data_IF_475237456469
#
_entry.id   IF_475237456469
#
_cell.length_a   1.000
_cell.length_b   1.000
_cell.length_c   1.000
_cell.angle_alpha   90.00
_cell.angle_beta   90.00
_cell.angle_gamma   90.00
#
_symmetry.space_group_name_H-M   'P 1'
#
loop_
_entity.id
_entity.type
_entity.pdbx_description
1 polymer ?
#
# COMPACT_ATOMS: atom_id res chain seq x y z
N UNK A 1 0.92 -14.10 -8.43
CA UNK A 1 -0.41 -13.41 -8.69
C UNK A 1 -1.23 -13.35 -6.81
N UNK A 2 -1.73 -12.12 -6.90
CA UNK A 2 -2.92 -12.15 -5.88
C UNK A 2 -4.19 -11.83 -6.21
N UNK A 3 -5.01 -12.20 -5.41
CA UNK A 3 -6.56 -12.07 -5.50
C UNK A 3 -6.96 -10.51 -4.27
N UNK A 4 -7.92 -9.93 -5.13
CA UNK A 4 -8.44 -8.55 -4.50
C UNK A 4 -9.63 -8.72 -4.14
N UNK A 5 -10.17 -8.25 -3.25
CA UNK A 5 -11.91 -8.18 -2.83
C UNK A 5 -12.02 -6.68 -2.31
N UNK A 6 -12.79 -5.77 -2.81
CA UNK A 6 -13.31 -4.82 -2.30
C UNK A 6 -14.75 -4.87 -2.07
N UNK A 7 -15.27 -3.97 -1.30
CA UNK A 7 -16.41 -3.69 -0.18
C UNK A 7 -17.82 -3.56 -1.49
N UNK A 8 -17.65 -3.50 -2.23
CA UNK A 8 -18.27 -2.97 -3.61
C UNK A 8 -18.95 -4.33 -3.90
N UNK A 9 -17.81 -5.58 -3.76
CA UNK A 9 -18.40 -6.48 -4.25
C UNK A 9 -17.48 -7.09 -5.81
N UNK A 10 -16.31 -5.92 -5.92
CA UNK A 10 -15.50 -6.17 -6.86
C UNK A 10 -14.21 -7.20 -6.79
N UNK A 11 -14.18 -8.09 -7.33
CA UNK A 11 -12.95 -9.05 -7.13
C UNK A 11 -12.20 -9.16 -8.58
N UNK A 12 -11.00 -8.97 -8.62
CA UNK A 12 -10.07 -8.66 -9.45
C UNK A 12 -8.66 -9.84 -8.94
N UNK A 13 -7.99 -10.06 -9.81
CA UNK A 13 -6.60 -10.76 -9.79
C UNK A 13 -5.35 -10.12 -10.71
N UNK A 14 -4.64 -10.15 -9.36
CA UNK A 14 -3.27 -9.18 -10.39
C UNK A 14 -1.75 -9.77 -10.12
N UNK A 15 -1.27 -9.17 -10.36
CA UNK A 15 0.09 -10.12 -10.64
C UNK A 15 0.63 -8.90 -9.13
N UNK A 16 1.19 -9.96 -8.28
CA UNK A 16 2.35 -9.77 -6.64
C UNK A 16 3.68 -9.11 -7.14
N UNK A 17 3.76 -8.11 -6.82
CA UNK A 17 5.55 -7.83 -6.55
C UNK A 17 6.19 -7.80 -5.29
N UNK A 18 5.27 -7.62 -4.02
CA UNK A 18 5.57 -6.76 -2.85
C UNK A 18 6.03 -8.39 -1.88
N UNK A 19 5.30 -8.50 -0.59
CA UNK A 19 5.18 -9.25 0.40
C UNK A 19 4.33 -10.34 -0.19
N UNK A 20 4.40 -11.65 0.64
CA UNK A 20 3.69 -12.15 0.38
C UNK A 20 2.47 -12.65 2.06
N UNK A 21 1.12 -12.78 1.49
CA UNK A 21 -0.01 -13.06 2.63
C UNK A 21 -1.01 -12.41 2.41
N UNK A 22 -2.13 -12.16 3.54
CA UNK A 22 -3.13 -11.74 3.77
C UNK A 22 -3.19 -10.33 4.29
N UNK A 23 -3.81 -9.35 3.47
CA UNK A 23 -3.90 -7.78 4.33
C UNK A 23 -5.66 -7.00 4.05
N UNK A 24 -6.00 -6.86 4.98
CA UNK A 24 -7.13 -5.61 4.71
C UNK A 24 -6.67 -4.59 5.32
N UNK A 25 -7.53 -3.63 4.68
CA UNK A 25 -7.27 -2.23 4.52
C UNK A 25 -8.50 -1.67 3.63
N UNK A 26 -8.19 -0.14 4.17
CA UNK A 26 -9.28 0.97 3.33
C UNK A 26 -8.25 1.08 1.78
N UNK A 27 -8.85 0.89 0.93
CA UNK A 27 -8.17 1.92 0.00
C UNK A 27 -8.44 3.08 -0.55
N UNK A 28 -7.46 4.11 -0.67
CA UNK A 28 -7.08 5.33 -0.72
C UNK A 28 -6.54 5.16 -2.50
N UNK A 29 -6.16 6.57 -3.22
CA UNK A 29 -5.54 6.80 -4.25
C UNK A 29 -4.60 8.10 -3.86
N UNK A 30 -3.57 8.44 -4.04
CA UNK A 30 -2.70 9.35 -4.31
C UNK A 30 -2.10 9.32 -5.58
N UNK A 31 -2.03 10.84 -5.51
CA UNK A 31 -1.90 11.45 -7.22
C UNK A 31 -0.64 12.36 -7.30
N UNK A 32 -0.01 11.95 -6.61
CA UNK A 32 2.01 12.11 -6.37
C UNK A 32 1.85 11.19 -7.87
N UNK A 33 3.19 12.24 -8.60
CA UNK A 33 3.44 11.31 -9.71
C UNK A 33 5.28 10.86 -8.96
N UNK A 34 5.38 11.24 -7.98
CA UNK A 34 7.26 11.17 -7.77
C UNK A 34 6.62 10.57 -5.90
N UNK A 35 8.30 10.41 -5.58
CA UNK A 35 8.02 9.88 -4.23
C UNK A 35 6.89 8.88 -3.07
N UNK A 36 7.34 7.86 -4.34
CA UNK A 36 6.50 6.82 -3.84
C UNK A 36 6.86 6.08 -2.24
N UNK A 37 7.93 5.92 -2.11
CA UNK A 37 8.52 5.34 -1.15
C UNK A 37 8.42 6.15 0.36
N UNK A 38 8.23 7.42 -0.05
CA UNK A 38 8.32 8.64 1.15
C UNK A 38 6.44 8.14 1.70
N UNK A 39 5.34 8.24 0.14
CA UNK A 39 4.12 7.38 0.56
C UNK A 39 3.59 6.42 1.33
N UNK A 40 4.41 5.33 0.86
CA UNK A 40 4.61 3.93 1.82
C UNK A 40 4.63 4.03 3.11
N UNK A 41 5.52 4.90 3.19
CA UNK A 41 6.45 5.17 5.14
C UNK A 41 5.73 6.31 5.59
N UNK A 42 5.00 6.82 5.01
CA UNK A 42 3.99 7.96 5.59
C UNK A 42 3.07 7.01 7.00
N UNK A 43 3.19 7.37 8.58
CA UNK A 43 2.56 7.07 9.27
C UNK A 43 0.98 7.09 8.68
N UNK A 44 0.70 8.19 8.05
CA UNK A 44 -0.88 8.54 7.69
C UNK A 44 -1.26 7.45 6.86
N UNK A 45 -0.88 6.88 6.44
CA UNK A 45 -1.55 5.13 5.69
C UNK A 45 -1.12 3.80 6.19
N UNK A 46 -1.05 4.13 7.76
CA UNK A 46 -1.02 2.43 8.04
C UNK A 46 -2.66 1.82 8.21
N UNK A 47 -2.35 0.81 7.76
CA UNK A 47 -3.63 -0.05 7.67
C UNK A 47 -4.07 0.39 5.96
N UNK A 48 -3.97 1.39 5.74
CA UNK A 48 -4.42 1.04 3.88
C UNK A 48 -3.58 0.42 2.94
N UNK A 49 -4.53 0.54 1.74
CA UNK A 49 -4.43 0.25 0.25
C UNK A 49 -3.92 1.73 -0.35
N UNK A 50 -2.69 1.75 -1.19
CA UNK A 50 -2.50 2.79 -1.94
C UNK A 50 -2.47 2.54 -3.25
N UNK A 51 -3.46 3.48 -3.96
CA UNK A 51 -3.30 3.22 -5.58
C UNK A 51 -3.03 4.50 -5.73
N UNK A 52 -1.69 4.21 -6.40
CA UNK A 52 -1.21 4.86 -7.16
C UNK A 52 -1.62 5.68 -8.46
N UNK A 53 -1.80 6.87 -8.87
CA UNK A 53 -2.23 7.55 -10.11
C UNK A 53 -1.02 7.65 -10.80
N UNK A 54 0.13 7.48 -10.89
CA UNK A 54 1.30 7.20 -11.18
C UNK A 54 1.25 5.51 -12.25
N UNK A 55 1.56 5.23 -13.31
CA UNK A 55 1.34 4.35 -14.18
C UNK A 55 2.56 3.38 -13.81
N UNK A 56 3.91 4.02 -13.65
CA UNK A 56 5.25 3.46 -13.72
C UNK A 56 5.69 3.71 -12.12
N UNK A 57 5.40 2.48 -11.30
CA UNK A 57 6.08 2.47 -9.82
C UNK A 57 7.49 1.55 -9.93
N UNK A 58 8.06 2.34 -9.20
CA UNK A 58 9.72 1.21 -8.76
C UNK A 58 11.07 1.50 -9.46
N UNK A 59 10.61 2.65 -10.51
CA UNK A 59 11.75 3.13 -11.24
C UNK A 59 13.08 3.90 -10.23
N UNK A 60 12.45 4.36 -10.04
CA UNK A 60 13.73 5.01 -9.09
C UNK A 60 14.66 4.30 -7.52
N UNK A 61 14.10 2.89 -7.82
CA UNK A 61 14.55 2.25 -6.33
C UNK A 61 13.91 2.35 -5.05
N UNK A 62 14.78 2.17 -4.07
CA UNK A 62 14.26 2.18 -2.35
C UNK A 62 15.53 2.63 -2.10
N UNK A 63 15.55 3.57 -0.87
CA UNK A 63 16.81 3.77 -0.01
C UNK A 63 16.11 4.06 1.43
N UNK A 64 17.22 4.00 2.26
CA UNK A 64 16.27 4.53 3.83
C UNK A 64 16.65 6.03 4.18
N UNK A 65 16.95 6.47 2.73
CA UNK A 65 16.80 8.43 3.31
C UNK A 65 15.42 8.81 2.69
N UNK A 66 15.01 8.18 2.38
CA UNK A 66 13.34 8.69 1.63
C UNK A 66 12.22 7.84 2.33
N UNK A 67 12.47 7.43 3.70
CA UNK A 67 11.75 6.69 4.81
C UNK A 67 11.08 7.89 5.24
N UNK A 68 9.94 8.20 5.45
CA UNK A 68 9.26 9.01 6.29
C UNK A 68 9.25 8.81 7.91
N UNK A 69 9.36 7.44 7.77
CA UNK A 69 9.07 6.70 9.18
C UNK A 69 9.19 5.07 9.10
N UNK A 70 9.34 4.34 9.97
CA UNK A 70 9.27 3.16 10.49
C UNK A 70 7.78 2.45 10.09
N UNK A 71 6.88 3.50 9.96
CA UNK A 71 5.89 2.41 9.56
C UNK A 71 5.48 2.16 8.31
N UNK A 72 4.91 1.31 7.49
CA UNK A 72 4.32 1.39 6.38
C UNK A 72 2.76 0.92 5.96
N UNK A 73 2.70 1.41 4.72
CA UNK A 73 0.85 1.43 4.66
C UNK A 73 0.61 -0.48 4.09
N UNK A 74 -0.18 -0.82 4.21
CA UNK A 74 -0.85 -2.28 4.14
C UNK A 74 -0.32 -3.06 2.85
N UNK A 75 -1.00 -2.18 1.47
CA UNK A 75 0.02 -2.38 0.24
C UNK A 75 -0.54 -1.21 -0.83
N UNK A 76 0.68 -1.45 -1.94
CA UNK A 76 0.33 -0.61 -2.75
C UNK A 76 -0.07 -1.07 -4.09
N UNK A 77 -0.38 -0.38 -4.68
CA UNK A 77 -1.48 -1.03 -6.66
C UNK A 77 -1.08 0.04 -7.09
N UNK A 78 -0.49 -0.70 -8.29
CA UNK A 78 0.18 0.05 -9.50
C UNK A 78 -0.04 -0.46 -10.55
N UNK A 79 -0.13 0.23 -11.68
CA UNK A 79 -0.39 -0.25 -13.10
C UNK A 79 0.84 -0.57 -14.03
N UNK A 80 1.91 -0.40 -13.59
CA UNK A 80 3.09 -0.98 -13.97
C UNK A 80 3.96 -0.65 -12.71
N UNK A 81 4.28 -2.39 -12.49
CA UNK A 81 5.63 -2.09 -11.50
C UNK A 81 7.29 -2.54 -13.04
N UNK A 82 8.24 -1.27 -12.54
CA UNK A 82 9.22 -1.39 -12.88
C UNK A 82 10.60 -2.66 -11.75
N UNK A 83 10.93 -3.61 -12.23
CA UNK A 83 11.79 -4.61 -12.00
C UNK A 83 13.20 -3.94 -11.04
N UNK A 84 13.41 -3.03 -12.44
CA UNK A 84 14.85 -2.31 -13.09
C UNK A 84 14.55 -1.26 -12.56
N UNK A 85 15.64 -0.61 -11.76
CA UNK A 85 15.46 0.96 -11.35
C UNK A 85 16.67 1.32 -12.31
N UNK A 86 16.69 2.63 -12.01
CA UNK A 86 17.86 3.78 -12.67
C UNK A 86 17.75 4.86 -11.87
N UNK A 87 18.68 5.33 -10.66
CA UNK A 87 18.77 6.36 -9.98
C UNK A 87 20.19 5.73 -8.79
N UNK A 88 21.12 7.10 -8.81
CA UNK A 88 22.30 7.11 -8.13
C UNK A 88 21.78 6.74 -6.49
N UNK A 89 20.77 7.10 -6.03
CA UNK A 89 20.91 6.95 -4.81
C UNK A 89 20.22 5.59 -4.48
N UNK A 90 19.75 4.98 -5.44
CA UNK A 90 19.24 3.54 -5.07
C UNK A 90 19.93 2.83 -4.64
N UNK A 91 19.48 1.94 -3.50
CA UNK A 91 20.18 0.77 -2.60
C UNK A 91 19.31 -0.65 -3.11
N UNK A 92 18.10 -0.99 -3.58
CA UNK A 92 17.46 -1.95 -3.72
C UNK A 92 16.27 -1.59 -4.86
N UNK A 93 16.04 -2.60 -5.09
CA UNK A 93 14.46 -2.81 -5.94
C UNK A 93 13.49 -2.12 -4.90
N UNK A 94 12.35 -1.63 -5.59
CA UNK A 94 11.14 -1.34 -4.73
C UNK A 94 10.60 -2.74 -4.03
N UNK A 95 10.49 -4.06 -4.53
CA UNK A 95 10.12 -4.88 -4.28
C UNK A 95 11.11 -5.64 -3.50
N UNK A 96 12.21 -5.45 -3.04
CA UNK A 96 13.11 -6.13 -2.06
C UNK A 96 12.46 -5.15 -0.88
N UNK A 97 12.10 -4.03 -1.14
CA UNK A 97 11.63 -3.10 0.29
C UNK A 97 10.32 -3.43 0.83
N UNK A 98 9.64 -3.76 0.08
CA UNK A 98 7.83 -4.13 0.13
C UNK A 98 8.09 -5.27 1.30
N UNK A 99 8.92 -6.43 0.56
CA UNK A 99 8.78 -7.55 1.58
C UNK A 99 9.99 -7.87 2.42
N UNK A 100 10.75 -6.33 2.98
CA UNK A 100 11.40 -6.45 3.93
C UNK A 100 10.14 -5.58 5.30
N UNK A 101 9.06 -4.96 4.57
CA UNK A 101 8.14 -4.50 5.44
C UNK A 101 7.28 -5.12 5.31
N UNK A 102 7.30 -6.31 4.65
CA UNK A 102 5.80 -6.79 5.07
C UNK A 102 4.73 -6.45 4.58
N UNK A 103 4.89 -5.31 3.09
CA UNK A 103 3.67 -4.54 2.40
C UNK A 103 3.68 -4.99 1.10
N UNK A 104 2.15 -5.59 1.22
CA UNK A 104 2.09 -5.83 0.04
C UNK A 104 2.35 -5.16 -1.68
N UNK A 105 2.53 -5.55 -2.69
CA UNK A 105 3.19 -5.06 -3.48
C UNK A 105 2.18 -5.63 -4.96
N UNK A 106 0.79 -4.89 -5.12
CA UNK A 106 0.10 -5.27 -6.39
C UNK A 106 0.23 -4.23 -7.89
N UNK A 107 0.69 -5.01 -9.12
CA UNK A 107 0.85 -4.52 -10.41
C UNK A 107 -0.14 -5.14 -11.41
N UNK A 108 -0.09 -4.30 -12.48
CA UNK A 108 -1.21 -4.79 -13.31
C UNK A 108 -2.48 -4.80 -13.06
N UNK A 109 -3.39 -3.70 -12.57
CA UNK A 109 -4.48 -3.36 -12.52
C UNK A 109 -4.98 -2.21 -13.24
N UNK A 110 -6.29 -1.96 -13.24
CA UNK A 110 -6.41 -1.05 -14.19
C UNK A 110 -6.60 0.30 -12.96
N UNK A 111 -5.41 1.27 -12.34
CA UNK A 111 -5.61 1.64 -11.12
C UNK A 111 -6.58 3.18 -11.98
N UNK A 112 -6.39 3.76 -12.60
CA UNK A 112 -7.78 4.69 -13.54
C UNK A 112 -9.04 4.30 -13.20
N UNK A 113 -9.45 3.21 -13.34
CA UNK A 113 -11.01 2.66 -12.73
C UNK A 113 -11.24 2.51 -11.84
N UNK A 114 -10.01 1.47 -10.91
CA UNK A 114 -10.17 2.02 -9.41
C UNK A 114 -9.90 3.37 -8.80
N UNK A 115 -9.47 4.53 -9.18
CA UNK A 115 -9.31 5.82 -9.35
C UNK A 115 -11.02 6.29 -9.13
N UNK A 116 -11.62 6.27 -10.04
CA UNK A 116 -13.12 6.03 -10.79
C UNK A 116 -13.68 5.93 -9.29
N UNK A 117 -13.56 4.36 -9.31
CA UNK A 117 -14.66 4.03 -8.56
C UNK A 117 -14.01 4.40 -6.82
N UNK A 118 -13.02 4.72 -6.41
CA UNK A 118 -13.11 5.28 -4.83
C UNK A 118 -13.48 6.61 -4.98
N UNK A 119 -13.64 7.54 -6.32
CA UNK A 119 -14.29 9.14 -6.56
C UNK A 119 -15.64 9.26 -6.47
N UNK A 120 -16.49 7.90 -6.88
CA UNK A 120 -17.90 7.91 -6.80
C UNK A 120 -18.42 6.94 -5.40
N UNK A 121 -17.61 6.03 -4.71
CA UNK A 121 -18.33 5.56 -3.52
C UNK A 121 -17.42 5.74 -2.40
N UNK A 122 -16.07 7.01 -2.69
CA UNK A 122 -15.85 7.37 -1.25
C UNK A 122 -14.17 5.91 -0.77
N UNK A 123 -13.80 5.76 -0.10
CA UNK A 123 -12.84 5.11 0.72
C UNK A 123 -13.44 4.10 0.31
N UNK A 124 -12.47 2.87 0.39
CA UNK A 124 -13.25 1.49 0.80
C UNK A 124 -12.51 0.27 1.11
N UNK A 125 -13.36 -0.51 1.66
CA UNK A 125 -12.84 -1.81 2.38
C UNK A 125 -11.88 -2.51 1.49
N UNK A 126 -11.19 -3.30 1.27
CA UNK A 126 -10.76 -4.03 0.87
C UNK A 126 -9.48 -5.50 1.42
N UNK A 127 -10.21 -6.56 0.93
CA UNK A 127 -9.04 -7.79 1.38
C UNK A 127 -8.16 -7.85 -0.10
N UNK A 128 -6.40 -8.04 0.03
CA UNK A 128 -5.62 -8.79 -0.91
C UNK A 128 -4.81 -10.41 -0.21
N UNK A 129 -4.69 -10.91 -1.12
CA UNK A 129 -3.98 -11.89 -0.94
C UNK A 129 -3.58 -12.93 -1.69
N UNK A 130 -2.31 -13.18 -1.32
CA UNK A 130 -1.41 -13.96 -2.16
C UNK A 130 -1.61 -15.48 -2.09
N UNK A 131 -2.21 -16.18 -0.81
CA UNK A 131 -2.18 -17.23 -1.08
C UNK A 131 -4.09 -17.83 -0.46
N UNK A 132 -5.18 -17.29 -0.62
CA UNK A 132 -6.41 -17.72 -0.85
C UNK A 132 -6.88 -16.63 -2.12
N UNK A 133 -7.26 -17.57 -3.09
CA UNK A 133 -8.05 -16.91 -3.88
C UNK A 133 -9.98 -16.94 -4.34
N UNK A 134 -10.42 -17.76 -3.20
CA UNK A 134 -11.79 -18.04 -3.32
C UNK A 134 -12.47 -17.08 -2.97
N UNK A 135 -13.02 -16.18 -3.57
CA UNK A 135 -13.94 -14.72 -3.53
C UNK A 135 -14.57 -14.95 -2.33
N UNK A 136 -15.46 -16.04 -2.06
CA UNK A 136 -16.44 -16.28 -0.99
C UNK A 136 -15.86 -16.38 0.32
N UNK A 137 -14.46 -16.68 0.43
CA UNK A 137 -13.63 -16.59 1.39
C UNK A 137 -12.61 -15.31 1.73
N UNK A 138 -12.61 -14.48 0.96
CA UNK A 138 -12.02 -12.89 0.60
C UNK A 138 -13.26 -12.43 1.34
N UNK A 139 -14.46 -12.51 0.78
CA UNK A 139 -15.41 -11.26 1.16
C UNK A 139 -16.10 -11.89 2.58
N UNK A 140 -15.72 -13.08 2.94
CA UNK A 140 -15.95 -13.23 4.85
C UNK A 140 -15.08 -12.78 5.64
N UNK A 141 -13.56 -12.79 5.11
CA UNK A 141 -12.52 -11.88 5.52
C UNK A 141 -12.53 -10.49 5.64
N UNK A 142 -13.16 -10.15 4.57
CA UNK A 142 -13.35 -8.48 4.78
C UNK A 142 -14.24 -8.19 5.42
N UNK A 143 -15.38 -9.41 5.34
CA UNK A 143 -16.92 -8.34 6.03
C UNK A 143 -16.86 -8.84 8.04
N UNK A 144 -15.15 -9.44 8.49
CA UNK A 144 -15.51 -9.61 9.51
C UNK A 144 -14.19 -8.70 10.09
N UNK A 145 -13.68 -7.98 9.21
CA UNK A 145 -12.76 -6.85 9.54
C UNK A 145 -12.73 -5.66 9.90
N UNK A 146 -12.07 -5.15 11.32
CA UNK A 146 -12.35 -3.78 11.88
C UNK A 146 -12.25 -2.54 10.45
N UNK A 147 -13.34 -1.58 10.81
CA UNK A 147 -13.09 -0.56 9.90
C UNK A 147 -11.92 0.59 10.53
N UNK A 148 -11.10 0.91 9.59
CA UNK A 148 -10.42 1.66 10.42
C UNK A 148 -10.78 3.06 11.06
N UNK A 149 -11.97 3.72 10.58
CA UNK A 149 -12.58 4.94 11.47
C UNK A 149 -12.82 3.95 13.00
N UNK A 150 -12.89 2.76 13.39
CA UNK A 150 -12.83 2.10 14.69
C UNK A 150 -12.07 1.74 15.63
N UNK A 151 -10.59 1.86 14.72
CA UNK A 151 -9.47 1.57 15.66
C UNK A 151 -8.27 3.12 15.86
N UNK A 152 -7.99 2.70 16.89
CA UNK A 152 -7.62 4.02 17.72
C UNK A 152 -5.58 4.34 17.08
N UNK A 153 -5.76 4.59 15.14
CA UNK A 153 -4.71 4.58 14.43
C UNK A 153 -3.67 5.50 14.84
N UNK A 154 -3.83 6.66 15.54
CA UNK A 154 -3.23 8.18 15.98
C UNK A 154 -1.79 7.01 17.65
N UNK A 155 -2.97 6.32 18.43
CA UNK A 155 -1.97 5.60 19.44
C UNK A 155 -1.18 4.47 18.92
N UNK A 156 -1.24 4.04 17.72
CA UNK A 156 -0.48 3.06 17.38
C UNK A 156 0.75 3.68 16.73
N UNK A 157 0.57 4.60 15.93
CA UNK A 157 1.87 5.18 15.36
C UNK A 157 2.44 6.08 16.10
N UNK A 158 1.76 6.75 17.86
CA UNK A 158 2.93 8.15 18.65
C UNK A 158 4.00 6.98 19.32
N UNK A 159 4.91 7.91 19.41
CA UNK A 159 6.31 7.64 20.13
C UNK A 159 5.28 7.34 21.67
N UNK A 160 5.76 6.39 22.40
CA UNK A 160 5.45 5.95 23.92
C UNK A 160 6.32 7.20 24.40
N UNK A 161 7.36 7.38 24.14
CA UNK A 161 7.97 9.11 24.96
C UNK A 161 8.54 9.87 24.66
N UNK A 162 8.60 10.96 25.19
CA UNK A 162 8.42 12.40 24.85
C UNK A 162 10.71 12.24 24.12
N UNK A 163 10.68 12.86 22.95
CA UNK A 163 11.79 12.61 21.97
C UNK A 163 11.94 14.33 21.56
N UNK A 164 13.21 15.00 22.00
CA UNK A 164 13.17 16.29 21.68
C UNK A 164 14.03 16.31 20.20
N UNK A 165 13.41 16.57 19.20
CA UNK A 165 14.68 16.65 17.82
C UNK A 165 15.02 18.19 17.77
N UNK A 166 15.98 18.01 17.55
CA UNK A 166 17.26 19.49 17.27
C UNK A 166 16.81 20.05 15.77
N UNK A 167 16.25 21.46 15.71
CA UNK A 167 16.35 21.84 14.42
C UNK A 167 17.33 21.53 13.77
N UNK A 168 17.38 20.88 12.48
CA UNK A 168 18.38 20.96 11.74
C UNK A 168 18.88 22.20 11.28
N UNK A 169 20.29 23.00 11.42
CA UNK A 169 21.00 24.33 10.84
C UNK A 169 21.12 24.15 9.33
#
# INVERSE_FOLDING_TARGET
MVSLYLENGLFLQAQSFGASGTQVGELVFNTSMSGYQEVISDPSYKGQFVVFSMPEIGVVGANPKDDESFFSCAGVLARHYNEFFSNSRADSSLSAYLKERGVLGISGVDTRSLIKTLRHYGCLMMVASTIEHDKNKLEKILKNAPRISHSPLVSSVSTPKIITHQRAT
#
